data_IF_151746804480
#
_entry.id   IF_151746804480
#
_cell.length_a   1.000
_cell.length_b   1.000
_cell.length_c   1.000
_cell.angle_alpha   90.00
_cell.angle_beta   90.00
_cell.angle_gamma   90.00
#
_symmetry.space_group_name_H-M   'P 1'
#
loop_
_entity.id
_entity.type
_entity.pdbx_description
1 polymer ?
#
# COMPACT_ATOMS: atom_id res chain seq x y z
N UNK A 1 -2.47 -2.56 -2.28
CA UNK A 1 -2.98 -1.18 -1.92
C UNK A 1 -1.17 -0.60 -1.87
N UNK A 2 -0.95 0.99 -2.27
CA UNK A 2 0.18 1.01 -2.32
C UNK A 2 0.43 2.51 -1.33
N UNK A 3 1.38 2.94 -0.39
CA UNK A 3 1.87 3.73 0.41
C UNK A 3 2.82 4.51 -0.30
N UNK A 4 2.66 5.83 -0.04
CA UNK A 4 4.00 6.74 -0.86
C UNK A 4 4.98 7.00 0.82
N UNK A 5 5.68 6.94 -0.16
CA UNK A 5 6.97 7.29 1.06
C UNK A 5 7.72 8.63 0.59
N UNK A 6 9.12 8.70 1.05
CA UNK A 6 9.78 9.65 -0.19
C UNK A 6 9.89 10.04 -1.21
N UNK A 7 9.72 8.67 -2.28
CA UNK A 7 9.37 8.69 -3.76
C UNK A 7 8.26 9.35 -4.45
N UNK A 8 7.79 10.34 -4.82
CA UNK A 8 7.03 10.57 -5.02
C UNK A 8 6.25 9.45 -6.56
N UNK A 9 4.49 9.13 -6.13
CA UNK A 9 4.46 7.87 -7.02
C UNK A 9 3.38 9.08 -7.89
N UNK A 10 3.21 10.26 -8.11
CA UNK A 10 2.17 11.41 -9.20
C UNK A 10 1.83 10.68 -10.46
N UNK A 11 2.92 10.04 -11.08
CA UNK A 11 2.45 9.59 -12.46
C UNK A 11 1.75 8.12 -12.17
N UNK A 12 1.72 7.54 -11.52
CA UNK A 12 0.77 6.77 -11.20
C UNK A 12 -0.26 6.85 -10.35
N UNK A 13 -0.59 7.47 -9.65
CA UNK A 13 -1.46 8.52 -9.21
C UNK A 13 -2.46 9.33 -10.36
N UNK A 14 -2.10 9.97 -11.27
CA UNK A 14 -2.66 10.25 -12.34
C UNK A 14 -3.71 9.27 -13.38
N UNK A 15 -3.17 7.71 -13.27
CA UNK A 15 -3.45 7.12 -13.88
C UNK A 15 -4.85 6.24 -13.19
N UNK A 16 -5.59 7.05 -12.32
CA UNK A 16 -6.59 6.14 -11.43
C UNK A 16 -7.61 7.18 -10.81
N UNK A 17 -8.61 6.77 -10.61
CA UNK A 17 -9.62 7.93 -9.88
C UNK A 17 -8.92 8.50 -8.74
N UNK A 18 -8.96 10.12 -8.69
CA UNK A 18 -8.36 11.14 -7.83
C UNK A 18 -9.85 10.96 -6.57
N UNK A 19 -9.63 10.75 -5.53
CA UNK A 19 -10.19 10.44 -4.26
C UNK A 19 -10.02 11.63 -3.42
N UNK A 20 -9.03 12.18 -3.09
CA UNK A 20 -8.52 13.05 -1.90
C UNK A 20 -9.51 12.75 -0.53
N UNK A 21 -9.57 11.64 -0.20
CA UNK A 21 -10.20 11.21 0.99
C UNK A 21 -9.24 10.69 2.33
N UNK A 22 -10.13 11.04 3.34
CA UNK A 22 -9.21 10.57 4.42
C UNK A 22 -9.24 9.23 4.46
N UNK A 23 -8.08 8.08 4.97
CA UNK A 23 -7.68 7.28 4.93
C UNK A 23 -8.70 6.41 5.80
N UNK A 24 -9.68 5.71 5.80
CA UNK A 24 -10.33 4.90 6.54
C UNK A 24 -10.63 3.28 6.57
N UNK A 25 -10.84 2.48 7.36
CA UNK A 25 -11.00 0.95 7.04
C UNK A 25 -12.33 0.65 6.39
N UNK A 26 -13.32 1.51 6.65
CA UNK A 26 -14.49 1.77 5.99
C UNK A 26 -14.83 1.82 4.63
N UNK A 27 -13.31 2.94 4.25
CA UNK A 27 -13.16 2.81 3.14
C UNK A 27 -12.45 2.18 2.06
N UNK A 28 -11.20 1.64 2.94
CA UNK A 28 -10.47 1.04 2.16
C UNK A 28 -11.67 -0.57 1.33
N UNK A 29 -12.21 -1.12 2.69
CA UNK A 29 -13.08 -2.23 2.45
C UNK A 29 -14.16 -1.63 1.01
N UNK A 30 -14.45 -0.82 1.17
CA UNK A 30 -15.35 -0.45 -0.04
C UNK A 30 -14.95 -0.62 -1.29
N UNK A 31 -13.46 0.08 -1.47
CA UNK A 31 -13.24 0.50 -2.76
C UNK A 31 -12.33 -1.05 -3.53
N UNK A 32 -12.08 -2.06 -2.57
CA UNK A 32 -11.92 -3.37 -2.97
C UNK A 32 -13.29 -4.16 -3.13
N UNK A 33 -14.10 -4.20 -2.86
CA UNK A 33 -15.45 -4.31 -3.68
C UNK A 33 -15.66 -4.97 -4.75
N UNK A 34 -15.50 -6.18 -5.20
CA UNK A 34 -15.35 -6.60 -6.84
C UNK A 34 -16.75 -5.83 -7.32
N UNK A 35 -16.84 -5.89 -8.97
CA UNK A 35 -17.10 -5.29 -9.90
C UNK A 35 -17.47 -3.74 -10.00
N UNK A 36 -17.02 -3.13 -8.65
CA UNK A 36 -17.15 -2.03 -8.83
C UNK A 36 -16.15 -1.03 -9.71
N UNK A 37 -16.49 0.74 -9.48
CA UNK A 37 -15.55 1.02 -10.95
C UNK A 37 -14.05 1.85 -10.18
N UNK A 38 -14.18 1.27 -8.73
CA UNK A 38 -12.86 1.70 -7.87
C UNK A 38 -12.05 0.09 -7.62
N UNK A 39 -12.47 -0.58 -8.33
CA UNK A 39 -11.60 -2.11 -7.50
C UNK A 39 -10.66 -2.73 -8.05
N UNK A 40 -10.92 -2.15 -9.40
CA UNK A 40 -9.65 -2.56 -10.49
C UNK A 40 -7.83 -1.61 -10.20
N UNK A 41 -7.02 -2.25 -10.11
CA UNK A 41 -6.62 -1.80 -9.69
C UNK A 41 -5.73 -1.35 -8.32
N UNK A 42 -4.59 -0.27 -7.69
CA UNK A 42 -4.37 -0.65 -7.05
C UNK A 42 -4.85 0.94 -6.42
N UNK A 43 -5.15 0.85 -5.28
CA UNK A 43 -5.14 2.12 -4.15
C UNK A 43 -3.99 2.75 -3.83
N UNK A 44 -3.71 3.97 -4.18
CA UNK A 44 -2.72 4.72 -3.46
C UNK A 44 -2.61 5.75 -2.39
N UNK A 45 -1.89 5.79 -1.36
CA UNK A 45 -2.12 6.31 0.11
C UNK A 45 -1.00 7.64 0.24
N UNK A 46 -1.16 8.81 0.18
CA UNK A 46 -0.42 9.79 0.75
C UNK A 46 -0.62 10.37 1.65
N UNK A 47 0.01 10.09 2.79
CA UNK A 47 0.03 10.41 4.11
C UNK A 47 -1.07 9.93 4.61
N UNK A 48 -1.74 10.54 5.32
CA UNK A 48 -3.17 10.31 5.61
C UNK A 48 -4.45 10.32 4.90
N UNK A 49 -4.08 10.24 3.36
CA UNK A 49 -5.67 10.70 2.68
C UNK A 49 -5.30 9.47 1.36
N UNK A 50 -5.88 9.05 0.72
CA UNK A 50 -6.40 8.04 -0.14
C UNK A 50 -6.41 9.10 -1.66
N UNK A 51 -4.94 9.06 -2.17
CA UNK A 51 -5.01 10.20 -3.09
C UNK A 51 -5.84 9.63 -4.58
N UNK A 52 -5.48 8.66 -4.65
CA UNK A 52 -6.31 7.95 -6.02
C UNK A 52 -6.90 6.53 -5.61
N UNK A 53 -7.54 5.87 -6.22
CA UNK A 53 -8.22 4.61 -6.32
C UNK A 53 -8.20 4.21 -7.60
N UNK A 54 -7.89 2.53 -8.37
CA UNK A 54 -8.57 2.47 -9.53
C UNK A 54 -7.14 2.71 -10.67
N UNK A 55 -5.37 3.02 -9.81
CA UNK A 55 -4.81 2.91 -10.25
C UNK A 55 -4.38 1.77 -10.65
N UNK A 56 -2.78 2.61 -11.94
CA UNK A 56 -2.72 1.03 -12.82
C UNK A 56 -0.76 1.34 -12.38
N UNK A 57 -0.34 0.46 -11.36
CA UNK A 57 1.27 0.31 -11.85
C UNK A 57 1.79 -0.57 -12.62
N UNK A 58 3.31 -0.32 -12.12
CA UNK A 58 4.41 -1.05 -13.46
C UNK A 58 4.13 -2.49 -13.03
N UNK A 59 4.35 -3.63 -13.59
CA UNK A 59 4.49 -4.76 -13.65
C UNK A 59 6.30 -5.17 -13.49
N UNK A 60 6.23 -5.37 -12.65
CA UNK A 60 8.17 -6.09 -12.27
C UNK A 60 8.22 -7.10 -13.37
N UNK A 61 9.26 -6.65 -14.57
CA UNK A 61 9.91 -7.70 -15.44
C UNK A 61 10.80 -8.93 -15.09
N UNK A 62 11.00 -8.90 -13.66
CA UNK A 62 12.18 -9.96 -13.26
C UNK A 62 11.70 -11.52 -13.62
N UNK A 63 12.56 -11.92 -14.32
CA UNK A 63 12.74 -13.22 -14.80
C UNK A 63 12.42 -14.40 -13.55
N UNK A 64 13.00 -13.82 -11.74
CA UNK A 64 13.50 -14.46 -11.01
C UNK A 64 12.34 -14.88 -9.85
N UNK A 65 10.77 -13.74 -10.08
CA UNK A 65 9.55 -14.03 -9.98
C UNK A 65 8.83 -14.80 -9.94
N UNK A 66 8.31 -15.64 -8.74
CA UNK A 66 8.32 -17.22 -8.77
C UNK A 66 6.41 -17.12 -9.15
N UNK A 67 6.87 -17.85 -10.62
CA UNK A 67 5.36 -18.47 -11.93
C UNK A 67 4.02 -17.91 -11.21
N UNK A 68 3.92 -18.83 -9.91
CA UNK A 68 2.59 -18.57 -8.67
C UNK A 68 1.85 -17.40 -8.51
N UNK A 69 2.88 -15.82 -8.52
CA UNK A 69 2.67 -15.08 -8.15
C UNK A 69 1.78 -14.25 -9.53
N UNK A 70 0.19 -13.82 -8.92
CA UNK A 70 -0.54 -13.34 -9.62
C UNK A 70 -0.17 -12.06 -10.33
N UNK A 71 -0.75 -11.18 -11.30
CA UNK A 71 -0.68 -9.45 -11.62
C UNK A 71 -0.23 -8.81 -10.56
N UNK A 72 -1.50 -8.97 -9.69
CA UNK A 72 -1.42 -7.60 -8.28
C UNK A 72 0.09 -8.11 -7.77
N UNK A 73 0.50 -9.40 -7.10
CA UNK A 73 1.79 -9.36 -6.73
C UNK A 73 3.04 -8.70 -7.96
N UNK A 74 3.19 -9.14 -9.13
CA UNK A 74 3.87 -8.24 -9.83
C UNK A 74 3.76 -6.93 -9.98
N UNK A 75 2.72 -6.14 -10.06
CA UNK A 75 2.50 -4.88 -9.97
C UNK A 75 2.84 -4.38 -8.56
N UNK A 76 2.96 -4.75 -7.38
CA UNK A 76 3.20 -4.31 -6.16
C UNK A 76 5.26 -4.92 -6.29
N UNK A 77 5.16 -5.88 -6.58
CA UNK A 77 6.79 -5.57 -6.79
C UNK A 77 7.42 -4.14 -7.53
N UNK A 78 6.74 -4.19 -9.22
CA UNK A 78 7.06 -3.49 -10.02
C UNK A 78 7.29 -1.96 -9.57
N UNK A 79 5.81 -1.59 -8.70
CA UNK A 79 6.21 -0.20 -8.10
C UNK A 79 7.59 -0.16 -7.42
N UNK A 80 7.42 -1.34 -5.87
CA UNK A 80 8.59 -1.16 -5.54
C UNK A 80 10.40 -1.33 -5.94
N UNK A 81 10.06 -1.52 -6.95
CA UNK A 81 11.75 -1.18 -7.48
C UNK A 81 11.67 0.20 -8.51
N UNK A 82 11.08 0.70 -8.32
CA UNK A 82 10.71 2.28 -9.16
C UNK A 82 10.70 3.38 -8.04
N UNK A 83 10.07 2.68 -6.73
CA UNK A 83 10.09 3.67 -5.42
C UNK A 83 10.35 2.86 -4.29
N UNK A 84 10.44 3.93 -3.17
CA UNK A 84 10.61 3.66 -1.99
C UNK A 84 8.86 3.03 -1.53
N UNK A 85 8.12 2.88 -2.38
CA UNK A 85 6.81 3.12 -1.57
C UNK A 85 6.37 1.47 -1.03
N UNK A 86 5.63 1.62 0.02
CA UNK A 86 5.11 0.53 0.52
C UNK A 86 4.10 -0.22 0.14
N UNK A 87 4.04 -1.46 -0.77
CA UNK A 87 2.88 -2.31 -1.24
C UNK A 87 2.44 -3.21 -0.50
N UNK A 88 0.75 -3.29 0.07
CA UNK A 88 0.14 -4.48 0.48
C UNK A 88 -0.74 -4.81 -0.59
N UNK A 89 -1.26 -6.48 -0.57
CA UNK A 89 -1.26 -7.41 -1.37
C UNK A 89 -1.83 -7.84 -0.35
N UNK A 90 -3.80 -8.41 -1.05
CA UNK A 90 -4.51 -9.41 -0.26
C UNK A 90 -4.47 -10.32 -1.51
N UNK A 91 -4.02 -11.60 -1.47
CA UNK A 91 -4.52 -12.96 -2.61
C UNK A 91 -6.26 -13.19 -2.41
N UNK A 92 -6.48 -12.69 -3.59
CA UNK A 92 -8.15 -13.26 -3.68
C UNK A 92 -8.51 -15.03 -3.74
N UNK A 93 -7.67 -15.76 -4.14
CA UNK A 93 -7.43 -17.18 -3.77
C UNK A 93 -7.71 -17.76 -2.52
N UNK A 94 -6.35 -17.02 -1.64
CA UNK A 94 -6.24 -17.55 -0.45
C UNK A 94 -6.45 -16.59 0.59
N UNK A 95 -6.68 -15.07 0.81
CA UNK A 95 -6.69 -13.99 1.60
C UNK A 95 -5.61 -14.22 2.13
N UNK A 96 -4.15 -14.33 1.85
CA UNK A 96 -2.64 -14.36 2.45
C UNK A 96 -2.45 -13.31 2.05
N UNK A 97 -1.93 -12.27 2.87
CA UNK A 97 -1.16 -10.85 2.88
C UNK A 97 0.22 -11.12 2.79
N UNK A 98 0.54 -10.14 1.69
CA UNK A 98 1.69 -9.73 1.37
C UNK A 98 2.24 -8.54 1.34
N UNK A 99 3.55 -7.99 1.27
CA UNK A 99 4.21 -6.81 1.39
C UNK A 99 5.48 -6.96 0.45
N UNK A 100 5.21 -6.23 -0.52
CA UNK A 100 6.56 -5.26 -1.35
C UNK A 100 6.97 -4.45 -0.65
N UNK A 101 8.20 -4.45 -0.53
CA UNK A 101 9.28 -3.18 -0.38
C UNK A 101 10.43 -3.57 -1.33
N UNK A 102 10.99 -2.01 -1.32
CA UNK A 102 12.89 -2.38 -2.32
C UNK A 102 13.06 -3.19 -3.30
N UNK A 103 11.98 -3.63 -4.21
CA UNK A 103 11.82 -4.60 -4.99
C UNK A 103 11.94 -6.34 -4.46
N UNK A 104 11.78 -6.06 -3.01
CA UNK A 104 11.74 -7.38 -2.35
C UNK A 104 9.87 -8.11 -1.79
N UNK A 105 9.38 -9.01 -2.47
CA UNK A 105 8.28 -9.75 -2.16
C UNK A 105 8.19 -10.42 -0.52
N UNK A 106 7.34 -10.34 0.44
CA UNK A 106 7.46 -11.12 2.03
C UNK A 106 6.10 -10.95 1.78
N UNK A 107 5.98 -12.71 1.94
CA UNK A 107 4.58 -13.87 1.77
C UNK A 107 4.09 -14.30 2.86
N UNK A 108 2.62 -14.25 3.00
CA UNK A 108 2.39 -15.34 4.10
C UNK A 108 2.13 -14.29 5.39
N UNK A 109 2.23 -13.01 5.63
CA UNK A 109 2.62 -12.15 6.79
C UNK A 109 1.02 -12.46 7.91
N UNK A 110 1.22 -13.06 8.71
CA UNK A 110 0.24 -12.65 10.11
C UNK A 110 -0.31 -11.31 10.75
N UNK A 111 -1.18 -11.17 10.99
CA UNK A 111 -1.64 -9.80 11.48
C UNK A 111 -0.31 -9.24 12.38
N UNK A 112 0.40 -10.13 13.27
CA UNK A 112 1.55 -9.43 13.93
C UNK A 112 2.81 -9.13 13.49
N UNK A 113 3.07 -10.11 12.26
CA UNK A 113 4.04 -9.88 11.33
C UNK A 113 3.92 -8.53 10.73
N UNK A 114 2.39 -8.10 10.53
CA UNK A 114 2.44 -7.55 9.34
C UNK A 114 2.33 -5.97 10.66
N UNK A 115 1.78 -5.26 11.59
CA UNK A 115 1.39 -4.84 12.14
C UNK A 115 3.17 -4.17 12.73
N UNK A 116 4.24 -4.98 13.00
CA UNK A 116 5.45 -4.62 13.27
C UNK A 116 6.09 -4.37 12.30
N UNK A 117 5.46 -4.38 10.81
CA UNK A 117 6.53 -4.34 9.80
C UNK A 117 5.76 -3.03 9.59
N UNK A 118 4.63 -2.34 9.54
CA UNK A 118 4.38 -1.04 9.13
C UNK A 118 4.50 -0.35 10.44
N UNK A 119 4.45 -0.61 11.13
CA UNK A 119 5.29 0.72 12.28
C UNK A 119 6.39 0.34 12.13
N UNK A 120 7.19 -0.07 11.75
CA UNK A 120 8.84 -0.29 11.56
C UNK A 120 9.10 0.73 10.44
N UNK A 121 8.24 0.76 9.07
CA UNK A 121 8.80 0.86 8.15
C UNK A 121 7.74 2.27 7.76
N UNK A 122 6.36 2.49 8.07
CA UNK A 122 6.02 3.77 7.76
C UNK A 122 6.50 4.99 8.85
N UNK A 123 7.28 4.91 9.89
CA UNK A 123 7.62 5.89 10.88
C UNK A 123 6.83 6.42 11.57
N UNK A 124 6.00 5.75 12.10
CA UNK A 124 4.85 6.96 12.46
C UNK A 124 5.04 7.42 13.95
N UNK A 125 5.19 9.24 13.46
CA UNK A 125 5.61 10.16 14.58
C UNK A 125 4.05 9.97 15.57
N UNK A 126 4.55 9.28 16.53
CA UNK A 126 3.97 9.21 17.78
C UNK A 126 3.47 10.54 18.39
N UNK A 127 2.13 11.26 18.08
CA UNK A 127 2.15 12.32 18.43
C UNK A 127 2.38 12.37 19.71
N UNK A 128 3.56 13.21 20.73
CA UNK A 128 4.40 12.94 21.31
C UNK A 128 2.75 13.55 22.40
N UNK A 129 2.88 12.48 23.42
CA UNK A 129 2.08 12.44 25.11
C UNK A 129 2.28 14.01 25.49
N UNK A 130 0.60 14.89 25.55
CA UNK A 130 0.91 15.90 26.22
C UNK A 130 1.50 16.08 27.16
N UNK A 131 2.50 16.83 27.46
CA UNK A 131 3.02 17.34 28.79
C UNK A 131 2.44 18.55 29.42
N UNK A 132 1.91 18.52 30.55
CA UNK A 132 0.88 19.22 30.80
C UNK A 132 1.97 20.88 31.38
N UNK A 133 2.46 21.70 30.89
CA UNK A 133 3.63 22.77 31.41
C UNK A 133 2.65 23.74 32.60
N UNK A 134 2.41 23.11 33.86
CA UNK A 134 2.40 23.49 35.03
C UNK A 134 3.26 23.09 36.04
N UNK A 135 4.61 24.10 35.71
CA UNK A 135 5.50 23.96 37.25
C UNK A 135 4.93 25.57 37.50
N UNK A 136 4.43 24.94 38.70
CA UNK A 136 4.47 26.44 40.20
C UNK A 136 5.59 26.45 40.98
#
# INVERSE_FOLDING_TARGET
MAIERETGVQEFIETGIKIDGVVSSEFLVNVFIPNTPLHDGAVIIRGDRVAAAGCFLPLSENPNIQKELGTRHRAAIGLSEVSDALVIIVSEETGAVSVAIDGIITRFLDEKMLRDLLITKLQVKTSKSYVPFWRS
#
